data_IF_073863972059
#
_entry.id   IF_073863972059
#
_cell.length_a   1.000
_cell.length_b   1.000
_cell.length_c   1.000
_cell.angle_alpha   90.00
_cell.angle_beta   90.00
_cell.angle_gamma   90.00
#
_symmetry.space_group_name_H-M   'P 1'
#
loop_
_entity.id
_entity.type
_entity.pdbx_description
1 polymer ?
#
# COMPACT_ATOMS: atom_id res chain seq x y z
N UNK A 1 2.24 7.31 -15.48
CA UNK A 1 2.30 6.24 -14.60
C UNK A 1 3.06 6.41 -13.64
N UNK A 2 3.30 6.43 -12.43
CA UNK A 2 4.22 6.50 -11.31
C UNK A 2 5.08 5.10 -11.21
N UNK A 3 6.45 5.30 -10.44
CA UNK A 3 7.09 3.72 -10.47
C UNK A 3 7.22 3.72 -9.24
N UNK A 4 6.81 4.73 -8.34
CA UNK A 4 6.92 4.55 -6.94
C UNK A 4 5.88 3.75 -6.10
N UNK A 5 4.76 2.85 -6.61
CA UNK A 5 4.58 1.85 -5.89
C UNK A 5 5.20 0.64 -6.20
N UNK A 6 6.14 0.17 -6.75
CA UNK A 6 7.06 -0.62 -7.61
C UNK A 6 7.69 -1.24 -6.14
N UNK A 7 8.67 -0.25 -5.51
CA UNK A 7 9.34 -0.88 -4.45
C UNK A 7 8.57 -1.11 -3.13
N UNK A 8 7.46 -0.82 -2.93
CA UNK A 8 6.47 -0.83 -1.68
C UNK A 8 5.68 -2.41 -1.95
N UNK A 9 5.26 -2.66 -3.62
CA UNK A 9 4.65 -3.76 -3.77
C UNK A 9 6.13 -5.22 -3.27
N UNK A 10 7.38 -4.84 -3.90
CA UNK A 10 8.66 -5.61 -3.72
C UNK A 10 8.60 -5.98 -2.07
N UNK A 11 8.37 -5.29 -1.23
CA UNK A 11 8.73 -5.25 0.07
C UNK A 11 7.59 -5.64 0.55
N UNK A 12 6.24 -5.41 -0.05
CA UNK A 12 5.33 -6.27 0.66
C UNK A 12 5.10 -7.48 0.58
N UNK A 13 5.50 -8.35 -0.88
CA UNK A 13 6.10 -9.60 -0.97
C UNK A 13 6.77 -9.88 -0.15
N UNK A 14 8.08 -9.62 0.93
CA UNK A 14 8.69 -10.12 1.21
C UNK A 14 8.76 -10.34 2.38
N UNK A 15 7.61 -9.25 2.81
CA UNK A 15 7.91 -9.06 4.55
C UNK A 15 6.69 -7.92 4.97
N UNK A 16 6.46 -7.93 6.01
CA UNK A 16 5.41 -6.46 6.12
C UNK A 16 6.00 -5.18 5.98
N UNK A 17 5.21 -4.41 5.82
CA UNK A 17 5.49 -3.15 5.36
C UNK A 17 5.43 -2.24 6.93
N UNK A 18 6.37 -1.73 7.37
CA UNK A 18 6.55 -0.32 8.20
C UNK A 18 5.20 0.35 8.03
N UNK A 19 4.93 1.29 9.28
CA UNK A 19 3.40 2.12 9.13
C UNK A 19 4.14 2.96 7.93
N UNK A 20 5.00 3.79 8.32
CA UNK A 20 5.19 4.45 7.33
C UNK A 20 5.54 4.22 5.70
N UNK A 21 6.19 3.46 5.58
CA UNK A 21 5.60 2.71 3.96
C UNK A 21 4.09 2.42 3.74
N UNK A 22 3.22 1.54 4.42
CA UNK A 22 2.26 1.80 4.46
C UNK A 22 1.31 2.74 3.42
N UNK A 23 1.72 4.02 4.68
CA UNK A 23 1.21 5.52 4.70
C UNK A 23 1.62 5.68 3.05
N UNK A 24 2.42 5.92 3.11
CA UNK A 24 3.14 6.26 1.85
C UNK A 24 2.95 5.42 0.26
N UNK A 25 2.10 4.28 0.78
CA UNK A 25 1.53 3.36 -0.33
C UNK A 25 -0.23 3.56 -0.56
N UNK A 26 -0.35 4.01 0.23
CA UNK A 26 -2.00 3.96 0.30
C UNK A 26 -1.88 5.71 -0.07
N UNK A 27 -0.73 6.40 0.34
CA UNK A 27 -1.49 7.58 -0.11
C UNK A 27 -1.47 7.85 -1.50
N UNK A 28 0.10 6.92 -2.54
CA UNK A 28 0.29 7.15 -4.06
C UNK A 28 -1.08 6.46 -4.49
N UNK A 29 -1.71 5.63 -3.70
CA UNK A 29 -3.26 4.94 -4.57
C UNK A 29 -3.88 5.86 -4.36
N UNK A 30 -3.89 6.59 -3.16
CA UNK A 30 -5.64 7.36 -3.05
C UNK A 30 -5.34 8.44 -3.85
N UNK A 31 -4.17 9.03 -4.20
CA UNK A 31 -3.55 10.68 -5.25
C UNK A 31 -4.07 10.11 -6.54
N UNK A 32 -4.14 8.34 -6.76
CA UNK A 32 -4.85 7.90 -7.92
C UNK A 32 -3.20 7.95 -9.20
N UNK A 33 -2.17 8.03 -8.62
CA UNK A 33 -1.19 7.97 -9.10
C UNK A 33 -0.76 6.31 -9.33
N UNK A 34 -0.97 5.23 -9.04
CA UNK A 34 -1.04 3.89 -9.10
C UNK A 34 -1.98 3.31 -10.64
N UNK A 35 -1.33 2.46 -10.90
CA UNK A 35 -2.23 2.05 -12.01
C UNK A 35 -3.26 0.61 -11.27
N UNK A 36 -4.26 0.69 -11.78
CA UNK A 36 -5.39 -0.58 -11.22
C UNK A 36 -4.62 -1.70 -11.20
N UNK A 37 -3.42 -2.40 -12.28
CA UNK A 37 -2.32 -3.19 -12.10
C UNK A 37 -1.57 -3.15 -10.73
N UNK A 38 -1.13 -2.33 -10.47
CA UNK A 38 -0.35 -1.85 -8.91
C UNK A 38 -1.37 -1.70 -7.72
N UNK A 39 -2.19 -1.59 -8.09
CA UNK A 39 -3.36 -1.54 -7.20
C UNK A 39 -3.57 -2.97 -6.37
N UNK A 40 -3.96 -4.10 -7.45
CA UNK A 40 -3.76 -5.16 -7.33
C UNK A 40 -3.01 -6.15 -6.77
N UNK A 41 -1.64 -5.75 -7.46
CA UNK A 41 -0.72 -6.38 -6.51
C UNK A 41 -0.22 -6.11 -5.50
N UNK A 42 -0.37 -4.88 -5.08
CA UNK A 42 -0.13 -4.55 -3.76
C UNK A 42 -0.92 -5.02 -2.82
N UNK A 43 -2.29 -5.32 -2.98
CA UNK A 43 -3.65 -6.23 -2.29
C UNK A 43 -3.53 -7.46 -2.38
N UNK A 44 -3.00 -8.01 -3.47
CA UNK A 44 -2.79 -9.11 -3.65
C UNK A 44 -1.56 -9.73 -2.48
N UNK A 45 -0.45 -8.99 -2.51
CA UNK A 45 0.67 -9.62 -1.49
C UNK A 45 0.35 -9.02 -0.26
N UNK A 46 -0.24 -8.01 0.32
CA UNK A 46 -0.94 -7.48 1.35
C UNK A 46 -1.99 -9.27 2.32
N UNK A 47 -2.69 -9.48 1.09
CA UNK A 47 -3.90 -10.52 1.45
C UNK A 47 -3.14 -11.53 1.65
N UNK A 48 -2.08 -12.11 0.51
CA UNK A 48 -1.52 -13.73 0.49
C UNK A 48 -0.74 -13.87 1.68
N UNK A 49 -0.01 -12.77 2.18
CA UNK A 49 1.12 -12.84 2.54
C UNK A 49 0.50 -12.94 4.96
N UNK A 50 -0.85 -11.88 4.96
CA UNK A 50 -1.58 -11.82 5.84
C UNK A 50 -1.18 -10.20 6.34
N UNK A 51 -2.07 -9.38 6.72
CA UNK A 51 -2.00 -7.97 6.66
C UNK A 51 -1.48 -7.77 8.05
N UNK A 52 -0.76 -7.16 8.86
CA UNK A 52 -0.72 -6.65 10.09
C UNK A 52 -1.43 -5.62 10.60
N UNK A 53 -1.46 -4.92 11.78
CA UNK A 53 -2.36 -3.80 12.60
C UNK A 53 -1.90 -2.82 11.76
N UNK A 54 -0.43 -2.62 11.80
CA UNK A 54 0.21 -1.21 11.30
C UNK A 54 -0.49 -0.64 9.85
N UNK A 55 -0.59 -2.07 9.13
CA UNK A 55 -0.38 -1.84 7.62
C UNK A 55 -1.94 -1.47 8.13
N UNK A 56 -2.99 -1.99 8.19
CA UNK A 56 -4.63 -1.69 8.67
C UNK A 56 -4.73 -0.30 9.22
N UNK A 57 -3.69 0.13 10.07
CA UNK A 57 -4.05 1.46 10.64
C UNK A 57 -4.06 2.21 9.78
N UNK A 58 -2.52 2.46 9.25
CA UNK A 58 -1.79 3.37 7.94
C UNK A 58 -3.19 3.47 7.38
N UNK A 59 -3.47 2.39 6.23
CA UNK A 59 -4.41 2.49 5.48
C UNK A 59 -5.28 3.07 5.83
N UNK A 60 -6.62 3.16 6.89
CA UNK A 60 -7.26 3.49 7.48
C UNK A 60 -7.03 5.21 7.69
N UNK A 61 -5.73 5.50 8.41
CA UNK A 61 -5.47 6.62 8.62
C UNK A 61 -5.14 7.74 7.10
N UNK A 62 -4.51 7.13 5.89
CA UNK A 62 -4.70 7.77 5.42
C UNK A 62 -6.22 7.54 4.56
N UNK A 63 -7.12 6.92 4.07
CA UNK A 63 -8.36 6.89 3.44
C UNK A 63 -8.97 8.08 4.76
N UNK A 64 -9.18 8.45 5.73
CA UNK A 64 -9.51 9.56 6.49
C UNK A 64 -8.93 10.91 6.46
N UNK A 65 -7.96 10.67 5.70
CA UNK A 65 -7.64 12.42 5.37
C UNK A 65 -7.67 12.67 4.23
N UNK A 66 -8.00 11.52 3.22
CA UNK A 66 -8.56 12.09 2.12
C UNK A 66 -9.75 12.21 1.84
N UNK A 67 -10.71 11.89 2.56
CA UNK A 67 -12.20 12.11 3.19
C UNK A 67 -12.52 13.55 2.66
#
# INVERSE_FOLDING_TARGET
MSDALKPLIDKAANGPLTRAEAEVAFTIIMDGEATSAQMGGLLMALRTRGETIDEYAAAATVMRAKC
#
